data_IF_145979238216
#
_entry.id   IF_145979238216
#
_cell.length_a   1.000
_cell.length_b   1.000
_cell.length_c   1.000
_cell.angle_alpha   90.00
_cell.angle_beta   90.00
_cell.angle_gamma   90.00
#
_symmetry.space_group_name_H-M   'P 1'
#
loop_
_entity.id
_entity.type
_entity.pdbx_description
1 polymer ?
#
# COMPACT_ATOMS: atom_id res chain seq x y z
N UNK A 1 34.44 24.81 -9.17
CA UNK A 1 33.12 23.82 -9.47
C UNK A 1 32.19 25.09 -9.81
N UNK A 2 31.29 24.85 -11.18
CA UNK A 2 30.56 25.62 -11.53
C UNK A 2 29.10 25.42 -11.01
N UNK A 3 28.67 26.60 -10.55
CA UNK A 3 27.14 26.67 -9.46
C UNK A 3 26.04 26.72 -11.33
N UNK A 4 25.64 25.81 -11.27
CA UNK A 4 24.94 25.69 -12.31
C UNK A 4 23.65 26.63 -11.76
N UNK A 5 23.44 27.19 -12.71
CA UNK A 5 22.67 28.44 -12.79
C UNK A 5 21.16 27.93 -12.88
N UNK A 6 20.20 28.02 -11.87
CA UNK A 6 18.86 27.50 -12.14
C UNK A 6 18.05 28.45 -12.88
N UNK A 7 17.60 27.09 -13.90
CA UNK A 7 16.69 27.86 -15.49
C UNK A 7 15.62 28.83 -14.26
N UNK A 8 15.28 29.74 -15.90
CA UNK A 8 14.06 30.70 -15.78
C UNK A 8 12.54 29.98 -15.06
N UNK A 9 12.72 28.83 -15.47
CA UNK A 9 11.42 28.02 -15.27
C UNK A 9 11.36 27.93 -14.06
N UNK A 10 12.30 27.50 -13.33
CA UNK A 10 12.18 27.26 -11.99
C UNK A 10 11.94 28.42 -11.01
N UNK A 11 11.26 29.44 -11.54
CA UNK A 11 10.92 30.28 -10.80
C UNK A 11 9.41 31.26 -11.16
N UNK A 12 8.94 30.90 -12.27
CA UNK A 12 7.58 31.05 -12.58
C UNK A 12 6.46 30.60 -12.11
N UNK A 13 6.55 28.84 -12.21
CA UNK A 13 5.51 28.61 -12.03
C UNK A 13 5.80 27.30 -11.10
N UNK A 14 5.40 27.60 -9.64
CA UNK A 14 5.45 26.44 -8.31
C UNK A 14 4.87 24.68 -9.05
N UNK A 15 3.76 25.11 -9.80
CA UNK A 15 2.56 24.27 -10.12
C UNK A 15 3.36 23.77 -11.45
N UNK A 16 4.33 23.55 -11.93
CA UNK A 16 4.50 23.55 -13.52
C UNK A 16 6.17 22.85 -13.58
N UNK A 17 6.38 22.62 -11.92
CA UNK A 17 7.57 21.87 -12.03
C UNK A 17 6.87 20.10 -12.57
N UNK A 18 6.39 19.70 -12.84
CA UNK A 18 6.15 18.76 -13.21
C UNK A 18 6.66 18.50 -15.01
N UNK A 19 7.53 17.41 -14.69
CA UNK A 19 8.06 16.83 -15.79
C UNK A 19 7.33 16.14 -16.60
N UNK A 20 7.21 15.89 -17.71
CA UNK A 20 6.55 14.94 -18.43
C UNK A 20 7.79 14.46 -19.34
N UNK A 21 7.24 12.89 -19.16
CA UNK A 21 8.86 11.68 -19.78
C UNK A 21 8.74 12.19 -21.07
N UNK A 22 9.88 11.89 -22.23
CA UNK A 22 10.39 12.30 -23.34
C UNK A 22 9.16 11.00 -23.92
N UNK A 23 8.89 10.31 -23.85
CA UNK A 23 8.24 9.39 -24.72
C UNK A 23 5.95 9.41 -24.12
N UNK A 24 5.89 10.22 -23.51
CA UNK A 24 4.39 10.87 -23.22
C UNK A 24 4.56 12.19 -23.96
N UNK A 25 5.51 13.12 -23.75
CA UNK A 25 5.46 14.52 -25.12
C UNK A 25 5.92 14.03 -26.92
N UNK A 26 6.23 12.97 -26.93
CA UNK A 26 6.18 12.07 -28.37
C UNK A 26 5.17 11.58 -28.80
N UNK A 27 4.53 10.96 -27.72
CA UNK A 27 3.10 10.37 -28.03
C UNK A 27 2.25 11.05 -27.91
N UNK A 28 2.24 12.28 -27.41
CA UNK A 28 1.08 13.18 -27.07
C UNK A 28 1.38 13.88 -28.56
N UNK A 29 2.90 14.70 -29.31
CA UNK A 29 2.92 15.03 -30.69
C UNK A 29 2.45 14.31 -31.90
N UNK A 30 2.37 12.78 -31.70
CA UNK A 30 2.04 12.15 -32.69
C UNK A 30 0.50 11.86 -32.77
N UNK A 31 -0.36 11.87 -31.72
CA UNK A 31 -1.85 11.57 -31.85
C UNK A 31 -1.76 13.09 -32.15
N UNK A 32 -1.62 14.34 -31.62
CA UNK A 32 -1.66 15.64 -32.29
C UNK A 32 -1.64 15.76 -33.75
N UNK A 33 -0.55 15.16 -34.15
CA UNK A 33 -0.56 15.67 -35.63
C UNK A 33 -1.57 14.84 -36.34
N UNK A 34 -1.45 13.38 -35.91
CA UNK A 34 -2.35 12.44 -36.58
C UNK A 34 -4.53 13.10 -36.36
N UNK A 35 -4.39 13.61 -34.97
CA UNK A 35 -5.67 14.08 -34.93
C UNK A 35 -5.54 15.52 -36.09
N UNK A 36 -4.62 16.43 -36.29
CA UNK A 36 -4.94 16.99 -37.33
C UNK A 36 -5.28 16.51 -39.04
N UNK A 37 -4.53 15.75 -39.29
CA UNK A 37 -5.19 14.56 -40.98
C UNK A 37 -6.19 14.08 -40.42
N UNK A 38 -6.67 13.77 -39.73
CA UNK A 38 -7.62 13.02 -39.51
C UNK A 38 -8.87 14.34 -39.68
N UNK A 39 -8.75 15.77 -38.78
CA UNK A 39 -9.55 16.81 -38.60
C UNK A 39 -9.84 17.44 -39.60
N UNK A 40 -8.91 17.10 -40.82
CA UNK A 40 -8.80 17.94 -42.58
C UNK A 40 -9.48 16.82 -43.14
N UNK A 41 -9.86 15.79 -42.46
CA UNK A 41 -11.21 14.70 -43.28
C UNK A 41 -12.51 15.16 -42.75
N UNK A 42 -12.68 15.50 -41.80
CA UNK A 42 -13.84 15.87 -40.87
C UNK A 42 -13.61 16.46 -39.79
N UNK A 43 -14.00 17.21 -38.99
CA UNK A 43 -13.33 18.14 -37.95
C UNK A 43 -13.89 17.32 -36.64
N UNK A 44 -14.63 16.49 -36.66
CA UNK A 44 -15.11 15.51 -34.70
C UNK A 44 -13.74 14.61 -35.33
N UNK A 45 -13.22 14.25 -35.91
CA UNK A 45 -12.49 13.46 -35.94
C UNK A 45 -10.76 13.57 -35.38
N UNK A 46 -10.28 14.92 -35.57
CA UNK A 46 -9.60 15.29 -34.44
C UNK A 46 -9.62 15.25 -33.06
N UNK A 47 -10.91 15.26 -32.26
CA UNK A 47 -11.03 14.69 -30.85
C UNK A 47 -10.71 13.54 -30.69
N UNK A 48 -11.01 12.90 -31.56
CA UNK A 48 -10.52 10.82 -31.44
C UNK A 48 -9.09 10.61 -31.31
N UNK A 49 -8.04 11.54 -31.79
CA UNK A 49 -6.70 11.30 -31.74
C UNK A 49 -6.07 12.03 -30.51
N UNK A 50 -6.82 13.14 -30.82
CA UNK A 50 -6.68 14.83 -29.35
C UNK A 50 -6.61 14.24 -28.08
N UNK A 51 -7.71 13.74 -27.86
CA UNK A 51 -8.17 13.01 -26.67
C UNK A 51 -7.58 11.83 -26.19
N UNK A 52 -7.03 10.94 -26.64
CA UNK A 52 -6.17 9.93 -26.17
C UNK A 52 -4.98 10.57 -26.08
N UNK A 53 -4.26 11.14 -26.68
CA UNK A 53 -2.97 12.13 -26.52
C UNK A 53 -2.81 12.97 -25.55
N UNK A 54 -3.80 13.92 -25.21
CA UNK A 54 -3.84 14.33 -24.03
C UNK A 54 -3.79 13.36 -22.27
N UNK A 55 -4.06 12.25 -22.77
CA UNK A 55 -3.96 11.14 -21.54
C UNK A 55 -3.15 10.45 -21.54
N UNK A 56 -2.67 10.11 -22.41
CA UNK A 56 -1.06 9.68 -22.72
C UNK A 56 -0.11 11.00 -22.51
N UNK A 57 -0.24 11.91 -22.71
CA UNK A 57 0.91 13.22 -21.98
C UNK A 57 0.52 13.13 -20.00
N UNK A 58 -0.57 13.08 -19.54
CA UNK A 58 -0.84 13.13 -18.37
C UNK A 58 -0.28 11.89 -17.92
N UNK A 59 -0.19 10.99 -18.44
CA UNK A 59 -0.14 9.61 -17.55
C UNK A 59 1.61 9.60 -17.13
N UNK A 60 2.50 10.21 -18.29
CA UNK A 60 3.70 10.12 -18.04
C UNK A 60 4.31 11.62 -17.20
N UNK A 61 3.84 11.78 -16.04
CA UNK A 61 4.03 13.23 -15.48
C UNK A 61 4.40 12.61 -14.40
N UNK A 62 5.96 13.61 -13.97
CA UNK A 62 6.61 13.17 -12.98
C UNK A 62 6.69 14.49 -12.62
N UNK A 63 7.73 14.48 -10.97
CA UNK A 63 7.63 16.08 -10.33
C UNK A 63 9.26 15.72 -9.98
N UNK A 64 10.23 16.77 -10.40
CA UNK A 64 11.33 17.12 -9.31
C UNK A 64 10.88 18.24 -8.08
N UNK A 65 11.70 17.26 -7.16
CA UNK A 65 11.45 18.13 -5.68
C UNK A 65 12.27 18.48 -5.02
N UNK A 66 12.30 19.23 -3.99
CA UNK A 66 12.94 19.27 -2.65
C UNK A 66 12.77 18.91 -1.53
N UNK A 67 13.55 18.19 -1.27
CA UNK A 67 12.91 17.70 0.74
C UNK A 67 13.70 18.13 1.45
N UNK A 68 12.98 18.39 2.58
CA UNK A 68 13.62 18.80 3.75
C UNK A 68 15.17 18.08 4.38
N UNK A 69 15.87 18.65 4.88
CA UNK A 69 17.23 18.62 4.73
C UNK A 69 17.54 18.41 6.27
N UNK A 70 16.28 18.14 6.69
CA UNK A 70 16.63 17.45 8.39
C UNK A 70 16.78 16.57 8.67
N UNK A 71 17.94 15.51 9.48
CA UNK A 71 17.83 14.39 10.31
C UNK A 71 16.31 13.87 11.04
N UNK A 72 16.14 12.66 10.78
CA UNK A 72 15.74 11.91 11.82
C UNK A 72 14.00 11.91 10.99
N UNK A 73 13.19 12.88 10.03
CA UNK A 73 12.42 13.00 9.59
C UNK A 73 12.09 11.97 8.70
N UNK A 74 10.76 11.52 8.84
CA UNK A 74 9.94 10.72 7.27
C UNK A 74 9.39 11.39 7.04
N UNK A 75 9.51 11.26 5.19
CA UNK A 75 8.99 12.00 4.51
C UNK A 75 8.15 11.34 3.46
N UNK A 76 6.87 11.84 3.24
CA UNK A 76 5.82 11.30 2.26
C UNK A 76 6.41 10.41 1.00
N UNK A 77 6.44 9.31 0.92
CA UNK A 77 6.87 8.37 -0.39
C UNK A 77 6.08 9.09 -1.74
N UNK A 78 5.08 9.25 -1.62
CA UNK A 78 3.97 9.96 -2.85
C UNK A 78 3.29 10.59 -2.42
N UNK A 79 2.82 11.22 -3.52
CA UNK A 79 1.59 12.73 -3.38
C UNK A 79 0.26 12.30 -2.86
N UNK A 80 -0.68 12.03 -2.40
CA UNK A 80 -2.07 11.97 -1.90
C UNK A 80 -2.25 12.28 -0.52
N UNK A 81 -3.33 11.54 0.26
CA UNK A 81 -3.85 11.86 1.14
C UNK A 81 -4.06 11.36 2.57
N UNK A 82 -3.73 11.32 3.37
CA UNK A 82 -3.43 10.54 4.68
C UNK A 82 -5.09 9.87 4.96
N UNK A 83 -5.17 8.67 4.93
CA UNK A 83 -6.49 7.82 5.02
C UNK A 83 -6.27 6.73 6.38
N UNK A 84 -5.21 6.96 7.43
CA UNK A 84 -4.94 6.59 8.68
C UNK A 84 -3.65 6.90 9.24
N UNK A 85 -3.56 6.60 10.46
CA UNK A 85 -2.35 6.39 11.07
C UNK A 85 -2.80 5.44 12.45
N UNK A 86 -2.20 4.76 12.63
CA UNK A 86 -2.73 3.90 13.46
C UNK A 86 -1.59 2.54 13.88
N UNK A 87 -1.36 1.83 14.80
CA UNK A 87 -0.72 0.68 15.54
C UNK A 87 -0.89 -0.13 14.39
N UNK A 88 -0.27 -1.23 13.62
CA UNK A 88 -0.57 -2.46 13.34
C UNK A 88 0.65 -2.87 12.87
N UNK A 89 0.80 -4.36 12.68
CA UNK A 89 1.61 -4.92 12.30
C UNK A 89 2.18 -5.25 10.61
N UNK A 90 3.71 -4.79 10.62
CA UNK A 90 3.94 -5.03 9.58
C UNK A 90 3.87 -6.24 8.16
N UNK A 91 3.85 -6.10 7.13
CA UNK A 91 3.43 -7.13 6.42
C UNK A 91 4.98 -8.00 6.63
N UNK A 92 5.13 -9.36 6.71
CA UNK A 92 5.69 -10.20 6.94
C UNK A 92 7.42 -9.92 5.81
N UNK A 93 6.54 -9.89 4.33
CA UNK A 93 8.21 -9.03 3.21
C UNK A 93 8.92 -7.83 3.76
N UNK A 94 8.19 -7.36 4.88
CA UNK A 94 9.44 -6.09 5.68
C UNK A 94 10.23 -6.40 6.09
N UNK A 95 9.88 -7.52 7.42
CA UNK A 95 10.65 -8.46 8.15
C UNK A 95 11.08 -7.41 9.56
N UNK A 96 9.97 -6.61 9.65
CA UNK A 96 10.29 -5.52 10.78
C UNK A 96 9.72 -6.26 12.37
N UNK A 97 9.97 -5.35 13.34
CA UNK A 97 9.15 -5.95 14.32
C UNK A 97 8.26 -5.52 14.60
N UNK A 98 6.99 -6.29 15.39
CA UNK A 98 5.73 -5.28 15.38
C UNK A 98 5.35 -5.82 17.08
N UNK A 99 4.36 -4.51 17.47
CA UNK A 99 3.74 -3.52 16.15
C UNK A 99 4.56 -2.40 16.18
N UNK A 100 4.05 -1.73 14.90
CA UNK A 100 4.40 -1.07 14.40
C UNK A 100 3.46 0.56 14.41
N UNK A 101 3.88 1.95 13.77
CA UNK A 101 3.51 2.61 13.66
C UNK A 101 2.92 2.73 12.03
N UNK A 102 1.70 2.55 11.47
CA UNK A 102 1.61 2.52 10.25
C UNK A 102 0.82 4.05 9.70
N UNK A 103 1.28 4.92 8.74
CA UNK A 103 0.97 6.11 7.76
C UNK A 103 0.54 5.33 6.63
N UNK A 104 -1.24 5.33 6.55
CA UNK A 104 -1.73 4.90 5.05
C UNK A 104 -1.64 6.00 4.25
N UNK A 105 -1.50 5.99 2.73
CA UNK A 105 -1.85 7.21 2.02
C UNK A 105 -2.37 6.71 0.57
N UNK A 106 -3.41 7.39 0.45
CA UNK A 106 -4.24 7.18 -0.57
C UNK A 106 -3.45 7.97 -1.64
N UNK A 107 -3.24 8.00 -3.27
CA UNK A 107 -2.58 8.66 -3.83
C UNK A 107 -3.35 8.52 -5.30
N UNK A 108 -3.83 9.42 -5.53
CA UNK A 108 -4.93 9.87 -7.46
C UNK A 108 -4.01 9.54 -8.09
N UNK A 109 -4.72 8.45 -9.31
CA UNK A 109 -4.19 8.52 -10.49
C UNK A 109 -3.80 9.71 -11.34
N UNK A 110 -4.37 10.91 -10.48
CA UNK A 110 -3.46 12.10 -11.19
C UNK A 110 -2.72 13.15 -10.20
N UNK A 111 -2.05 11.70 -9.69
CA UNK A 111 -0.76 12.87 -9.04
C UNK A 111 0.56 12.05 -9.84
N UNK A 112 1.82 12.84 -9.33
CA UNK A 112 2.99 12.13 -9.46
C UNK A 112 3.46 10.68 -9.51
N UNK A 113 4.14 10.20 -10.97
CA UNK A 113 4.17 9.00 -10.76
C UNK A 113 5.31 8.34 -9.87
N UNK A 114 6.40 9.57 -9.32
CA UNK A 114 7.21 9.49 -8.71
C UNK A 114 7.11 8.37 -7.05
N UNK A 115 7.88 7.25 -7.16
CA UNK A 115 8.11 7.23 -5.22
C UNK A 115 9.50 7.46 -4.95
N UNK A 116 9.42 7.88 -3.57
CA UNK A 116 10.50 8.86 -3.26
C UNK A 116 11.06 7.69 -1.66
N UNK A 117 12.27 7.99 -1.29
CA UNK A 117 12.23 7.16 -0.58
C UNK A 117 11.95 8.24 0.97
N UNK A 118 11.40 7.30 1.87
CA UNK A 118 10.66 8.23 2.60
C UNK A 118 12.02 8.45 4.32
N UNK A 119 13.46 7.92 3.81
CA UNK A 119 14.30 8.35 4.88
C UNK A 119 15.82 7.89 4.45
N UNK A 120 17.02 8.65 4.88
CA UNK A 120 18.00 8.40 4.20
C UNK A 120 18.33 6.70 4.80
N UNK A 121 19.35 6.41 4.42
CA UNK A 121 19.77 4.92 4.83
C UNK A 121 19.66 4.11 3.72
N UNK A 122 20.56 2.39 4.00
CA UNK A 122 20.56 1.49 3.12
C UNK A 122 19.05 0.76 2.50
N UNK A 123 19.05 0.68 1.46
CA UNK A 123 17.38 -0.72 1.35
C UNK A 123 18.45 -1.92 1.64
N UNK A 124 18.16 -2.23 2.74
CA UNK A 124 18.49 -3.78 2.78
C UNK A 124 17.60 -4.81 1.85
N UNK A 125 16.57 -5.29 1.85
CA UNK A 125 15.96 -5.88 0.65
C UNK A 125 14.98 -4.92 0.04
N UNK A 126 14.07 -6.00 -1.22
CA UNK A 126 12.99 -5.22 -1.87
C UNK A 126 12.26 -6.58 -1.92
N UNK A 127 10.74 -6.63 -2.11
CA UNK A 127 10.13 -7.63 -2.64
C UNK A 127 9.08 -7.38 -3.13
N UNK A 128 8.99 -7.59 -4.41
CA UNK A 128 7.75 -7.92 -4.98
C UNK A 128 6.51 -8.77 -5.06
N UNK A 129 5.11 -8.44 -5.40
CA UNK A 129 4.20 -9.40 -5.67
C UNK A 129 3.60 -9.37 -7.04
N UNK A 130 3.49 -10.19 -7.34
CA UNK A 130 2.88 -9.76 -8.68
C UNK A 130 1.15 -9.69 -8.65
N UNK A 131 0.95 -8.67 -9.26
CA UNK A 131 -1.02 -8.51 -9.43
C UNK A 131 -1.34 -8.94 -10.73
N UNK A 132 -2.68 -9.42 -10.32
CA UNK A 132 -3.22 -10.50 -11.12
C UNK A 132 -4.02 -9.22 -12.25
N UNK A 133 -4.29 -9.74 -13.78
CA UNK A 133 -4.53 -9.12 -14.65
C UNK A 133 -5.89 -8.18 -14.64
N UNK A 134 -6.74 -8.77 -13.86
CA UNK A 134 -8.10 -8.09 -13.43
C UNK A 134 -8.14 -7.13 -12.50
N UNK A 135 -7.08 -6.56 -11.98
CA UNK A 135 -6.92 -5.76 -10.89
C UNK A 135 -6.71 -4.27 -11.91
N UNK A 136 -7.87 -3.94 -12.48
CA UNK A 136 -7.31 -2.49 -13.05
C UNK A 136 -7.47 -0.93 -12.42
N UNK A 137 -8.10 -1.32 -11.42
CA UNK A 137 -7.76 -0.17 -10.40
C UNK A 137 -7.51 -0.34 -8.64
N UNK A 138 -6.66 0.55 -7.73
CA UNK A 138 -6.48 -0.07 -6.97
C UNK A 138 -7.60 1.02 -6.25
N UNK A 139 -8.84 0.02 -5.94
CA UNK A 139 -9.84 0.68 -4.99
C UNK A 139 -9.81 0.88 -3.59
N UNK A 140 -9.41 -0.33 -3.46
CA UNK A 140 -9.33 -0.93 -1.76
C UNK A 140 -8.03 -0.95 -1.61
N UNK A 141 -7.16 -0.82 -0.31
CA UNK A 141 -5.55 -0.73 -0.34
C UNK A 141 -4.84 -2.65 -0.24
N UNK A 142 -6.13 -3.15 -0.03
CA UNK A 142 -5.64 -4.51 0.61
C UNK A 142 -6.62 -5.79 -0.63
N UNK A 143 -7.04 -4.93 -1.53
CA UNK A 143 -7.61 -5.91 -2.80
C UNK A 143 -6.90 -6.50 -3.29
N UNK A 144 -7.56 -7.70 -3.95
CA UNK A 144 -6.63 -8.84 -4.03
C UNK A 144 -6.27 -8.84 -5.68
N UNK A 145 -5.23 -9.26 -6.12
CA UNK A 145 -4.46 -9.48 -7.90
C UNK A 145 -3.99 -7.99 -7.39
N UNK A 146 -3.20 -6.75 -6.63
CA UNK A 146 -2.72 -5.38 -6.60
C UNK A 146 -1.34 -6.25 -6.72
N UNK A 147 -0.58 -5.03 -7.35
CA UNK A 147 0.93 -5.64 -7.52
C UNK A 147 1.37 -4.62 -5.90
N UNK A 148 2.47 -5.28 -5.72
CA UNK A 148 2.72 -4.67 -4.66
C UNK A 148 4.11 -4.65 -4.89
N UNK A 149 5.04 -3.72 -4.22
CA UNK A 149 6.26 -3.71 -3.91
C UNK A 149 6.63 -3.09 -2.32
N UNK A 150 7.54 -3.60 -1.72
CA UNK A 150 7.29 -3.58 -0.14
C UNK A 150 9.62 -3.06 -0.26
N UNK A 151 9.80 -2.49 0.07
CA UNK A 151 11.19 -1.80 -0.08
C UNK A 151 11.07 -1.34 1.64
N UNK A 152 12.33 -2.35 2.14
CA UNK A 152 12.89 -2.39 3.71
C UNK A 152 14.27 -1.48 3.86
N UNK A 153 13.98 0.00 4.12
CA UNK A 153 15.16 0.62 4.69
C UNK A 153 15.62 0.65 5.69
N UNK A 154 16.78 -0.04 5.57
CA UNK A 154 17.94 0.84 7.00
C UNK A 154 18.08 2.31 7.00
N UNK A 155 17.25 2.79 7.92
CA UNK A 155 17.63 4.20 8.38
C UNK A 155 18.54 4.37 9.03
N UNK A 156 19.26 5.62 8.80
CA UNK A 156 20.76 5.78 9.61
C UNK A 156 20.96 5.72 11.43
N UNK A 157 19.16 5.65 11.99
CA UNK A 157 19.00 5.28 13.13
C UNK A 157 18.19 4.02 13.24
N UNK A 158 16.86 4.03 12.62
CA UNK A 158 15.54 3.18 12.72
C UNK A 158 15.18 2.40 10.96
N UNK A 159 14.93 1.56 11.39
CA UNK A 159 13.96 0.81 10.48
C UNK A 159 12.97 1.55 9.20
N UNK A 160 12.64 1.65 8.68
CA UNK A 160 11.39 2.12 7.94
C UNK A 160 11.06 0.95 6.45
N UNK A 161 9.80 0.59 6.98
CA UNK A 161 9.13 -0.30 5.64
C UNK A 161 7.89 0.81 4.84
N UNK A 162 8.27 0.77 3.57
CA UNK A 162 7.87 1.12 2.51
C UNK A 162 6.59 0.09 1.85
N UNK A 163 5.40 -0.02 1.93
CA UNK A 163 4.83 -0.69 0.62
C UNK A 163 4.31 -0.18 -0.35
N UNK A 164 4.24 -0.36 -1.43
CA UNK A 164 3.55 0.44 -2.75
C UNK A 164 2.49 -0.58 -3.15
N UNK A 165 1.67 -0.39 -3.32
CA UNK A 165 0.40 -1.43 -4.18
C UNK A 165 -0.69 -0.29 -5.24
N UNK A 166 -0.37 -0.69 -6.34
CA UNK A 166 -0.97 -0.40 -7.47
C UNK A 166 -2.04 -1.43 -7.94
N UNK A 167 -2.62 -0.92 -9.05
CA UNK A 167 -3.43 -1.63 -9.94
C UNK A 167 -3.35 -1.05 -11.29
N UNK A 168 -3.92 -1.87 -12.43
CA UNK A 168 -3.80 -1.51 -13.82
C UNK A 168 -3.24 -2.38 -14.93
N UNK A 169 -3.27 -2.14 -15.99
CA UNK A 169 -2.49 -2.91 -17.31
C UNK A 169 -1.41 -2.80 -17.43
N UNK A 170 -0.45 -3.51 -17.71
CA UNK A 170 1.06 -3.38 -17.82
C UNK A 170 1.77 -3.23 -16.78
N UNK A 171 3.37 -2.93 -17.30
CA UNK A 171 4.00 -3.02 -15.50
C UNK A 171 3.96 -1.69 -15.00
N UNK A 172 3.44 -2.27 -13.69
CA UNK A 172 2.61 -1.03 -12.86
C UNK A 172 3.78 -0.42 -11.70
N UNK A 173 4.99 -1.07 -11.47
CA UNK A 173 5.83 -0.82 -10.16
C UNK A 173 6.88 -0.69 -11.48
N UNK A 174 7.86 0.25 -11.22
CA UNK A 174 9.16 0.73 -11.64
C UNK A 174 9.85 0.47 -10.84
N UNK A 175 11.13 -0.31 -10.18
CA UNK A 175 11.93 -0.14 -9.35
C UNK A 175 12.98 1.06 -9.54
N UNK A 176 13.99 1.85 -9.22
CA UNK A 176 14.99 2.84 -9.34
C UNK A 176 16.40 2.39 -8.73
N UNK A 177 15.93 1.78 -7.67
CA UNK A 177 17.08 1.23 -6.85
C UNK A 177 16.99 0.02 -7.01
N UNK A 178 17.82 -0.49 -6.11
CA UNK A 178 18.07 -1.91 -5.63
C UNK A 178 18.98 -2.07 -4.27
N UNK A 179 18.40 -3.20 -3.75
CA UNK A 179 18.89 -3.92 -2.45
C UNK A 179 20.39 -3.60 -2.25
N UNK A 180 20.94 -3.27 -1.43
CA UNK A 180 22.32 -2.50 -1.02
C UNK A 180 22.51 -1.58 -1.56
N UNK A 181 21.67 -0.43 -1.93
CA UNK A 181 21.54 0.97 -2.57
C UNK A 181 21.62 1.95 -1.05
N UNK A 182 22.62 2.62 -1.15
CA UNK A 182 22.10 3.72 -0.14
C UNK A 182 21.27 4.73 -0.71
N UNK A 183 20.22 5.50 -0.16
CA UNK A 183 19.62 6.53 -0.35
C UNK A 183 19.22 7.42 0.27
N UNK A 184 18.89 8.85 -0.24
CA UNK A 184 18.84 9.76 0.77
C UNK A 184 17.08 10.15 0.50
N UNK A 185 16.82 10.37 1.84
CA UNK A 185 15.60 11.08 2.08
C UNK A 185 14.67 12.55 0.55
N UNK A 186 14.11 11.53 0.23
CA UNK A 186 13.17 12.50 -0.98
C UNK A 186 13.70 11.86 -2.46
N UNK A 187 15.12 10.90 -2.15
CA UNK A 187 15.28 10.25 -3.25
C UNK A 187 14.61 9.45 -4.15
N UNK A 188 13.86 9.63 -5.93
CA UNK A 188 13.28 8.93 -6.22
C UNK A 188 13.49 7.65 -6.50
N UNK A 189 12.94 6.37 -5.64
CA UNK A 189 13.58 4.83 -5.46
C UNK A 189 12.52 4.31 -6.58
N UNK A 190 11.39 4.65 -7.17
CA UNK A 190 10.70 3.83 -7.71
C UNK A 190 10.06 4.75 -8.50
N UNK A 191 9.20 4.45 -9.81
CA UNK A 191 7.69 4.70 -10.27
C UNK A 191 6.45 3.95 -10.38
N UNK A 192 5.15 4.59 -9.94
CA UNK A 192 4.02 3.68 -9.69
C UNK A 192 3.42 5.02 -11.16
N UNK A 193 3.00 3.93 -11.86
CA UNK A 193 1.61 4.81 -13.23
C UNK A 193 0.18 4.94 -13.05
N UNK A 194 -0.51 4.21 -12.19
CA UNK A 194 -1.54 4.73 -11.40
C UNK A 194 -1.37 5.15 -10.31
N UNK A 195 -2.87 5.85 -9.95
CA UNK A 195 -2.81 5.82 -8.43
C UNK A 195 -2.62 4.51 -7.62
N UNK A 196 -2.95 4.59 -6.37
CA UNK A 196 -3.39 3.35 -5.44
C UNK A 196 -3.00 4.24 -4.16
N UNK A 197 -1.98 3.11 -3.65
CA UNK A 197 -1.68 3.25 -1.62
C UNK A 197 0.18 3.20 -1.63
N UNK A 198 0.07 3.81 -0.86
CA UNK A 198 1.65 4.04 0.17
C UNK A 198 1.36 3.44 1.74
N UNK A 199 1.75 2.73 1.68
CA UNK A 199 1.98 2.30 3.84
C UNK A 199 3.21 2.64 3.86
N UNK A 200 3.38 3.79 5.27
CA UNK A 200 4.86 3.85 5.34
C UNK A 200 4.56 3.44 7.29
N UNK A 201 6.07 2.16 7.75
CA UNK A 201 5.95 1.60 8.61
C UNK A 201 6.97 2.13 9.43
N UNK A 202 7.10 2.32 10.74
CA UNK A 202 7.99 3.28 11.52
C UNK A 202 7.80 2.70 12.81
N UNK A 203 8.95 2.52 13.81
CA UNK A 203 8.86 2.72 15.32
C UNK A 203 7.92 3.00 16.09
N UNK A 204 7.43 2.64 16.93
CA UNK A 204 6.23 3.08 17.81
C UNK A 204 6.73 4.50 18.22
N UNK A 205 7.99 4.73 18.72
CA UNK A 205 8.06 6.05 19.30
C UNK A 205 8.43 7.34 18.89
N UNK A 206 8.41 7.42 17.10
CA UNK A 206 8.21 8.47 16.64
C UNK A 206 7.11 9.52 16.66
N UNK A 207 7.31 11.24 16.64
CA UNK A 207 6.38 11.63 17.14
C UNK A 207 5.98 11.95 15.49
N UNK A 208 4.35 11.98 15.57
CA UNK A 208 3.62 11.92 14.27
C UNK A 208 3.62 13.50 14.08
N UNK A 209 3.37 14.23 12.92
CA UNK A 209 3.58 15.03 12.11
C UNK A 209 2.34 15.29 11.38
N UNK A 210 1.43 14.89 11.21
CA UNK A 210 0.59 14.81 9.72
C UNK A 210 -1.01 14.13 11.32
N UNK A 211 -1.92 14.26 10.55
CA UNK A 211 -3.33 13.70 11.46
C UNK A 211 -4.30 13.15 9.77
N UNK A 212 -5.00 12.57 9.99
CA UNK A 212 -5.85 12.23 8.57
C UNK A 212 -7.09 12.96 8.29
N UNK A 213 -6.72 12.84 6.53
CA UNK A 213 -7.70 14.03 6.14
C UNK A 213 -6.60 14.65 5.36
N UNK A 214 -5.21 15.20 6.13
CA UNK A 214 -4.29 15.77 5.11
C UNK A 214 -3.61 15.38 3.62
N UNK A 215 -3.65 16.46 2.68
CA UNK A 215 -3.20 16.61 1.72
C UNK A 215 -1.53 16.60 1.89
N UNK A 216 -0.61 15.31 0.75
CA UNK A 216 0.89 15.01 1.17
C UNK A 216 1.26 15.50 0.04
N UNK A 217 2.12 16.31 -0.04
CA UNK A 217 2.89 16.61 -1.49
C UNK A 217 4.42 15.09 -1.50
N UNK A 218 4.66 14.16 -1.78
CA UNK A 218 5.30 13.03 -1.99
C UNK A 218 6.89 14.10 -2.21
N UNK A 219 8.27 12.94 -1.23
CA UNK A 219 9.38 13.79 -1.28
C UNK A 219 9.75 15.25 -0.54
N UNK A 220 8.61 15.81 0.14
CA UNK A 220 8.41 17.45 0.60
C UNK A 220 7.48 17.37 2.16
N UNK A 221 6.51 16.47 1.96
CA UNK A 221 5.81 16.70 3.53
C UNK A 221 6.66 15.83 4.39
N UNK A 222 6.95 16.31 5.77
CA UNK A 222 7.35 15.25 6.73
C UNK A 222 5.89 14.65 7.53
N UNK A 223 6.02 13.29 7.72
CA UNK A 223 5.20 12.28 7.97
C UNK A 223 5.01 12.32 9.79
N UNK A 224 6.47 11.89 10.26
CA UNK A 224 7.02 11.22 11.51
C UNK A 224 8.64 12.29 11.51
N UNK A 225 8.70 12.22 13.00
CA UNK A 225 9.74 12.86 13.86
C UNK A 225 10.56 11.59 14.57
N UNK A 226 11.34 11.32 13.94
CA UNK A 226 12.16 10.18 14.73
C UNK A 226 13.40 10.54 15.25
N UNK A 227 13.94 11.56 15.49
CA UNK A 227 14.62 12.51 16.16
C UNK A 227 15.30 11.72 17.86
N UNK A 228 16.30 11.11 17.96
CA UNK A 228 16.58 10.39 19.16
C UNK A 228 16.06 9.33 19.72
N UNK A 229 15.20 8.57 18.73
CA UNK A 229 14.84 7.24 18.41
C UNK A 229 15.83 6.32 17.90
N UNK A 230 16.24 5.19 18.62
CA UNK A 230 16.68 4.07 18.32
C UNK A 230 15.94 2.47 18.17
N UNK A 231 16.07 1.90 17.08
CA UNK A 231 15.24 0.64 17.03
C UNK A 231 16.25 -0.42 16.92
N UNK A 232 15.89 -1.97 17.03
CA UNK A 232 16.50 -2.81 16.22
C UNK A 232 16.03 -3.05 14.95
N UNK A 233 17.24 -3.31 14.58
CA UNK A 233 16.94 -3.31 12.93
C UNK A 233 16.36 -4.64 12.35
N UNK A 234 16.17 -4.83 10.82
CA UNK A 234 15.28 -6.23 10.21
C UNK A 234 15.60 -7.43 10.78
N UNK A 235 14.76 -8.02 10.35
CA UNK A 235 14.94 -9.42 10.78
C UNK A 235 15.42 -10.21 10.13
N UNK A 236 16.31 -11.28 10.14
CA UNK A 236 16.57 -12.06 8.57
C UNK A 236 15.84 -12.80 8.28
N UNK A 237 16.00 -13.64 7.00
CA UNK A 237 15.01 -13.92 6.43
C UNK A 237 14.75 -15.17 7.24
N UNK A 238 13.62 -15.75 7.04
CA UNK A 238 13.02 -16.88 7.74
C UNK A 238 14.02 -18.16 6.93
N UNK A 239 14.15 -19.14 7.54
CA UNK A 239 15.08 -20.41 6.61
C UNK A 239 14.58 -20.47 5.28
N UNK A 240 15.11 -20.81 4.54
CA UNK A 240 14.43 -21.40 3.09
C UNK A 240 14.63 -22.79 3.62
N UNK A 241 13.66 -23.45 4.02
CA UNK A 241 12.93 -25.10 3.52
C UNK A 241 13.41 -25.21 2.49
N UNK A 242 15.04 -25.78 2.11
CA UNK A 242 15.15 -26.68 1.23
C UNK A 242 14.57 -27.85 1.53
N UNK A 243 13.51 -28.28 0.23
CA UNK A 243 12.62 -29.54 0.79
C UNK A 243 13.68 -30.64 0.36
N UNK A 244 13.43 -31.02 1.91
CA UNK A 244 14.44 -32.59 2.28
C UNK A 244 13.26 -33.33 1.59
N UNK A 245 14.06 -33.88 0.72
CA UNK A 245 13.62 -35.13 -0.01
C UNK A 245 12.80 -36.05 0.57
N UNK A 246 11.90 -36.45 0.60
CA UNK A 246 10.91 -36.91 2.31
C UNK A 246 11.64 -38.34 1.97
N UNK A 247 12.28 -38.29 3.21
CA UNK A 247 12.83 -39.21 4.36
C UNK A 247 11.72 -40.23 4.46
N UNK A 248 11.53 -41.16 3.31
CA UNK A 248 11.06 -42.26 3.88
C UNK A 248 10.76 -42.63 4.96
N UNK A 249 9.61 -42.80 5.27
CA UNK A 249 8.88 -43.48 7.17
C UNK A 249 9.69 -44.65 7.11
N UNK A 250 10.61 -44.89 7.66
CA UNK A 250 11.20 -46.35 8.13
C UNK A 250 10.42 -46.63 9.84
N UNK A 251 9.27 -46.74 9.46
CA UNK A 251 8.36 -47.27 10.65
C UNK A 251 9.45 -48.59 11.34
N UNK A 252 9.71 -48.41 12.59
CA UNK A 252 10.31 -49.44 13.61
C UNK A 252 9.73 -50.52 13.41
N UNK A 253 10.54 -52.08 13.26
CA UNK A 253 9.88 -53.03 12.57
C UNK A 253 9.04 -53.68 13.79
N UNK A 254 8.91 -52.74 14.81
CA UNK A 254 7.88 -53.48 15.83
C UNK A 254 6.23 -53.03 15.99
N UNK A 255 5.64 -51.92 14.76
CA UNK A 255 4.67 -51.60 14.19
C UNK A 255 4.00 -52.61 13.28
N UNK A 256 4.94 -53.11 12.43
CA UNK A 256 4.03 -53.84 11.79
C UNK A 256 3.71 -55.35 11.92
N UNK A 257 4.30 -55.73 13.17
CA UNK A 257 3.65 -57.41 13.64
C UNK A 257 2.35 -57.05 14.34
N UNK A 258 1.81 -55.23 14.50
CA UNK A 258 0.52 -55.74 15.35
C UNK A 258 -0.86 -55.46 14.50
N UNK A 259 -0.86 -55.60 13.01
CA UNK A 259 -1.52 -55.68 11.69
C UNK A 259 -2.03 -56.78 11.47
N UNK A 260 -1.03 -57.96 11.29
CA UNK A 260 -1.53 -59.31 10.98
C UNK A 260 -2.03 -59.97 12.35
N UNK A 261 -3.13 -59.90 12.33
CA UNK A 261 -4.01 -60.67 13.31
C UNK A 261 -5.34 -60.75 13.27
N UNK A 262 -6.27 -61.95 12.93
CA UNK A 262 -7.75 -62.64 12.85
C UNK A 262 -8.48 -62.13 11.95
N UNK A 263 -8.49 -62.21 10.39
CA UNK A 263 -9.72 -62.55 9.50
C UNK A 263 -9.72 -64.01 10.06
N UNK A 264 -11.16 -63.87 10.68
CA UNK A 264 -12.02 -64.89 10.33
C UNK A 264 -13.37 -64.50 10.54
N UNK A 265 -14.86 -65.32 9.79
CA UNK A 265 -15.76 -64.62 8.88
C UNK A 265 -17.14 -64.65 10.06
N UNK A 266 -17.77 -63.79 10.00
CA UNK A 266 -19.24 -64.12 9.56
C UNK A 266 -20.28 -62.86 9.88
N UNK A 267 -21.28 -63.32 8.43
CA UNK A 267 -22.10 -62.65 8.19
C UNK A 267 -23.39 -62.10 9.33
N UNK A 268 -23.78 -60.57 9.21
CA UNK A 268 -24.74 -60.19 9.74
C UNK A 268 -25.51 -58.45 9.20
N UNK A 269 -26.50 -58.24 8.71
CA UNK A 269 -27.23 -57.31 8.04
C UNK A 269 -27.33 -55.95 8.98
N UNK A 270 -27.55 -54.29 8.69
CA UNK A 270 -27.45 -53.37 9.18
C UNK A 270 -28.75 -53.52 10.46
N UNK A 271 -28.49 -52.15 11.58
CA UNK A 271 -29.66 -52.30 12.24
C UNK A 271 -29.02 -50.36 12.57
N UNK A 272 -30.10 -49.68 12.30
CA UNK A 272 -29.91 -48.17 12.88
C UNK A 272 -29.80 -47.76 14.40
N UNK A 273 -29.10 -47.36 14.65
CA UNK A 273 -29.51 -46.10 15.95
C UNK A 273 -29.20 -45.02 16.21
N UNK A 274 -30.27 -43.72 15.90
CA UNK A 274 -29.64 -42.70 16.19
C UNK A 274 -28.54 -42.27 17.36
N UNK A 275 -27.52 -41.06 17.83
CA UNK A 275 -27.88 -40.48 18.94
C UNK A 275 -27.26 -39.40 18.19
N UNK A 276 -28.28 -38.04 18.35
CA UNK A 276 -27.99 -36.12 18.40
C UNK A 276 -27.52 -36.22 19.91
N UNK A 277 -26.41 -35.98 20.07
CA UNK A 277 -26.27 -34.98 21.61
C UNK A 277 -26.07 -33.39 21.12
N UNK A 278 -27.14 -32.44 21.43
CA UNK A 278 -27.50 -30.78 21.40
C UNK A 278 -26.35 -30.72 23.09
N UNK A 279 -25.46 -30.13 22.82
CA UNK A 279 -24.81 -28.97 23.94
C UNK A 279 -24.80 -27.84 23.70
N UNK A 280 -25.36 -27.25 23.98
CA UNK A 280 -26.06 -25.63 25.12
C UNK A 280 -24.61 -25.35 25.23
N UNK A 281 -24.28 -24.01 24.96
CA UNK A 281 -23.77 -23.43 26.19
C UNK A 281 -24.15 -21.69 26.02
N UNK A 282 -24.04 -21.38 27.03
CA UNK A 282 -24.71 -19.56 26.70
C UNK A 282 -23.61 -18.96 26.68
N UNK A 283 -23.77 -17.78 25.91
CA UNK A 283 -22.37 -16.61 26.35
C UNK A 283 -23.72 -15.44 26.24
N UNK A 284 -23.82 -15.12 27.90
CA UNK A 284 -23.85 -13.76 27.97
C UNK A 284 -22.46 -12.95 28.03
N UNK A 285 -22.30 -11.67 26.61
CA UNK A 285 -21.59 -10.60 27.33
C UNK A 285 -21.93 -9.94 26.48
N UNK A 286 -22.14 -8.27 27.09
CA UNK A 286 -23.21 -7.15 26.74
C UNK A 286 -21.96 -6.72 26.16
N UNK A 287 -22.10 -6.33 24.76
CA UNK A 287 -21.73 -5.06 23.99
C UNK A 287 -22.60 -4.66 22.95
N UNK A 288 -23.39 -3.51 23.46
CA UNK A 288 -24.33 -3.03 22.82
C UNK A 288 -24.03 -2.61 21.35
N UNK A 289 -24.48 -3.47 20.24
CA UNK A 289 -24.47 -3.12 19.11
C UNK A 289 -26.03 -2.57 18.75
N UNK A 290 -25.60 -1.56 18.61
CA UNK A 290 -27.15 -0.79 18.30
C UNK A 290 -27.99 -1.27 17.16
N UNK A 291 -29.04 -1.22 17.11
CA UNK A 291 -30.27 -1.61 16.95
C UNK A 291 -30.03 -1.84 14.61
N UNK A 292 -29.56 -2.39 14.72
CA UNK A 292 -29.58 -2.81 12.74
C UNK A 292 -29.91 -4.17 12.11
N UNK A 293 -31.09 -4.46 11.26
CA UNK A 293 -31.58 -5.27 10.26
C UNK A 293 -30.03 -5.85 9.60
N UNK A 294 -29.43 -7.52 10.07
CA UNK A 294 -28.33 -7.69 9.68
C UNK A 294 -28.84 -7.95 7.97
N UNK A 295 -29.81 -7.73 6.99
CA UNK A 295 -30.07 -8.31 5.69
C UNK A 295 -30.09 -6.89 4.80
N UNK A 296 -29.73 -5.24 5.42
CA UNK A 296 -30.10 -4.09 4.95
C UNK A 296 -28.63 -4.33 3.75
N UNK A 297 -28.90 -4.17 2.61
CA UNK A 297 -28.14 -4.26 1.59
C UNK A 297 -27.11 -2.77 1.53
N UNK A 298 -27.22 -1.50 1.99
CA UNK A 298 -26.97 -0.37 2.26
C UNK A 298 -25.88 -0.67 3.28
N UNK A 299 -25.87 -1.56 4.40
CA UNK A 299 -24.52 -1.22 5.51
C UNK A 299 -23.50 -1.02 4.98
N UNK A 300 -23.55 -1.21 3.95
CA UNK A 300 -21.60 -1.30 2.65
C UNK A 300 -21.97 -0.32 1.95
N UNK A 301 -22.81 0.83 1.54
CA UNK A 301 -22.60 1.80 0.92
C UNK A 301 -21.78 2.78 1.61
N UNK A 302 -20.32 3.15 0.91
CA UNK A 302 -19.29 4.09 1.49
C UNK A 302 -20.58 5.90 1.90
N UNK A 303 -20.98 5.98 0.81
CA UNK A 303 -21.74 7.17 1.05
C UNK A 303 -22.67 6.92 2.07
N UNK A 304 -23.18 6.11 2.23
CA UNK A 304 -23.83 6.44 3.84
C UNK A 304 -22.71 5.99 5.01
N UNK A 305 -22.00 5.19 5.09
CA UNK A 305 -20.87 5.14 5.82
C UNK A 305 -20.43 6.65 6.38
N UNK A 306 -20.28 7.49 5.42
CA UNK A 306 -19.50 8.86 5.27
C UNK A 306 -20.72 9.78 6.42
N UNK A 307 -21.91 9.86 5.44
CA UNK A 307 -23.22 9.98 6.08
C UNK A 307 -23.24 10.12 7.34
N UNK A 308 -23.20 8.50 8.08
CA UNK A 308 -23.16 8.18 9.34
C UNK A 308 -21.97 8.64 10.32
N UNK A 309 -20.67 8.56 9.84
CA UNK A 309 -19.52 9.30 10.61
C UNK A 309 -19.82 10.63 10.67
N UNK A 310 -20.37 11.02 10.28
CA UNK A 310 -20.46 12.95 10.24
C UNK A 310 -21.67 13.45 11.17
N UNK A 311 -22.87 12.43 11.29
CA UNK A 311 -24.22 12.70 12.13
C UNK A 311 -23.18 12.36 13.74
N UNK A 312 -22.19 11.58 13.55
CA UNK A 312 -21.50 10.94 14.73
C UNK A 312 -21.12 11.89 15.53
N UNK A 313 -20.15 12.38 14.17
CA UNK A 313 -18.99 13.63 15.14
C UNK A 313 -19.80 15.11 15.28
N UNK A 314 -21.17 15.17 14.67
CA UNK A 314 -21.88 16.39 14.83
C UNK A 314 -22.58 15.91 16.50
N UNK A 315 -22.84 14.74 16.34
CA UNK A 315 -23.46 14.39 18.71
C UNK A 315 -22.52 14.70 19.41
N UNK A 316 -21.18 14.59 18.86
CA UNK A 316 -20.19 14.30 19.54
C UNK A 316 -19.66 15.84 20.06
N UNK A 317 -20.03 16.52 19.05
CA UNK A 317 -20.09 18.08 19.58
C UNK A 317 -20.75 18.96 20.11
N UNK A 318 -22.30 18.37 20.36
CA UNK A 318 -23.14 19.11 20.87
C UNK A 318 -23.07 18.37 22.54
N UNK A 319 -22.13 17.69 23.05
CA UNK A 319 -22.39 17.21 24.43
C UNK A 319 -22.10 18.80 25.54
N UNK A 320 -23.50 18.80 26.42
CA UNK A 320 -23.46 19.81 26.87
C UNK A 320 -22.43 19.55 28.22
N UNK A 321 -21.31 18.69 28.29
CA UNK A 321 -20.87 18.36 29.65
C UNK A 321 -19.41 18.25 29.32
N UNK A 322 -19.08 18.98 28.46
CA UNK A 322 -17.21 18.99 28.14
C UNK A 322 -17.01 19.87 29.13
N UNK A 323 -15.71 20.07 29.93
CA UNK A 323 -15.20 21.08 31.02
C UNK A 323 -14.51 21.91 29.62
N UNK A 324 -14.36 23.28 30.35
CA UNK A 324 -13.82 24.00 29.67
C UNK A 324 -12.82 24.15 30.65
N UNK A 325 -11.61 23.70 29.79
CA UNK A 325 -10.29 23.83 30.29
C UNK A 325 -9.80 25.12 29.45
N UNK A 326 -8.94 26.20 30.54
CA UNK A 326 -8.48 27.18 30.25
C UNK A 326 -7.08 27.48 29.69
#
# INVERSE_FOLDING_TARGET
MAKKSKSVADRTFPWFQSGFDLEGIVGFLAAWLLGILLGMLWGPLFWLAFIPGLVLLFATRTAERVSPDEPGLVIAPCDGVVVSIEEADPPEELRMSEPAMRVRISSSPFSSNNIHAPVEGTIDHLVREEGAAEAFAAMQPDSAGLEVLYFAIEGDSVPVGLRVATGGLGPRLETRADAGDRVTAGKTIGTRRLGGWCDVFVPLEGKILVEPGRTLIGGETALIDLTGVTADGFRPPAPEYEDEEPVADTLPPEVAEAFKGDEDKDDAKPGSSETEAEATVEADDETGTDDLDPDDPRRNDPAEMFARLRRKASSLSDDPDKPKDS
#
